data_IF_384881513953
#
_entry.id   IF_384881513953
#
_cell.length_a   1.000
_cell.length_b   1.000
_cell.length_c   1.000
_cell.angle_alpha   90.00
_cell.angle_beta   90.00
_cell.angle_gamma   90.00
#
_symmetry.space_group_name_H-M   'P 1'
#
loop_
_entity.id
_entity.type
_entity.pdbx_description
1 polymer ?
#
# COMPACT_ATOMS: atom_id res chain seq x y z
N UNK A 1 2.98 -12.69 15.26
CA UNK A 1 3.51 -14.01 16.83
C UNK A 1 4.90 -13.54 17.55
N UNK A 2 4.88 -13.87 18.02
CA UNK A 2 6.07 -13.71 19.07
C UNK A 2 7.38 -15.10 18.82
N UNK A 3 8.50 -14.60 18.91
CA UNK A 3 9.67 -15.58 18.96
C UNK A 3 10.48 -15.76 20.38
N UNK A 4 10.70 -16.51 20.44
CA UNK A 4 12.11 -16.65 21.57
C UNK A 4 13.43 -16.62 21.05
N UNK A 5 13.54 -16.91 19.80
CA UNK A 5 15.05 -16.97 19.28
C UNK A 5 15.99 -15.75 19.66
N UNK A 6 15.48 -14.86 19.87
CA UNK A 6 16.05 -13.21 19.96
C UNK A 6 16.55 -13.08 21.92
N UNK A 7 15.70 -14.55 22.26
CA UNK A 7 16.25 -14.09 24.09
C UNK A 7 15.28 -13.37 24.66
N UNK A 8 13.92 -13.20 24.43
CA UNK A 8 13.12 -12.35 25.15
C UNK A 8 12.40 -12.54 25.79
N UNK A 9 12.14 -14.51 25.16
CA UNK A 9 11.05 -15.42 25.84
C UNK A 9 9.74 -14.61 25.45
N UNK A 10 9.59 -14.73 24.03
CA UNK A 10 8.49 -14.11 23.12
C UNK A 10 7.73 -12.89 24.14
N UNK A 11 8.51 -12.18 24.76
CA UNK A 11 7.70 -11.18 24.57
C UNK A 11 8.18 -9.61 23.85
N UNK A 12 8.72 -9.59 22.55
CA UNK A 12 9.54 -8.67 21.72
C UNK A 12 8.92 -8.95 20.62
N UNK A 13 7.35 -9.01 20.50
CA UNK A 13 6.94 -9.04 18.95
C UNK A 13 5.81 -7.98 19.45
N UNK A 14 5.33 -7.53 18.49
CA UNK A 14 3.71 -6.69 18.49
C UNK A 14 2.55 -8.14 18.54
N UNK A 15 1.84 -7.53 19.54
CA UNK A 15 0.40 -8.46 20.83
C UNK A 15 -0.30 -7.98 19.66
N UNK A 16 -0.83 -6.72 18.73
CA UNK A 16 -1.61 -6.56 17.99
C UNK A 16 -1.98 -6.84 16.73
N UNK A 17 -2.54 -8.38 16.46
CA UNK A 17 -1.81 -9.15 15.09
C UNK A 17 -3.22 -8.25 14.25
N UNK A 18 -2.93 -7.20 13.14
CA UNK A 18 -3.98 -7.24 12.31
C UNK A 18 -4.08 -8.10 11.02
N UNK A 19 -2.68 -8.75 10.66
CA UNK A 19 -2.81 -9.18 9.58
C UNK A 19 -4.04 -10.37 8.81
N UNK A 20 -4.36 -10.52 7.73
CA UNK A 20 -5.17 -11.80 7.61
C UNK A 20 -4.81 -12.54 6.63
N UNK A 21 -4.75 -14.08 6.98
CA UNK A 21 -4.54 -15.25 6.63
C UNK A 21 -5.13 -15.41 5.54
N UNK A 22 -6.92 -15.30 5.28
CA UNK A 22 -7.16 -15.24 4.07
C UNK A 22 -7.78 -17.05 4.02
N UNK A 23 -7.89 -17.22 5.09
CA UNK A 23 -8.70 -18.04 5.67
C UNK A 23 -8.42 -19.42 6.15
N UNK A 24 -6.91 -19.48 5.81
CA UNK A 24 -5.97 -20.89 6.50
C UNK A 24 -4.50 -20.30 6.81
N UNK A 25 -4.47 -20.69 7.94
CA UNK A 25 -2.88 -19.95 8.92
C UNK A 25 -1.87 -20.84 7.78
N UNK A 26 -0.92 -20.23 7.85
CA UNK A 26 0.80 -20.92 7.25
C UNK A 26 0.32 -21.03 5.71
N UNK A 27 1.23 -21.80 5.17
CA UNK A 27 1.41 -22.39 4.08
C UNK A 27 -0.23 -23.21 3.43
N UNK A 28 -0.35 -23.14 2.17
CA UNK A 28 -1.74 -24.36 1.58
C UNK A 28 -1.32 -24.29 0.03
N UNK A 29 -1.81 -25.45 -0.11
CA UNK A 29 -1.81 -25.66 -1.76
C UNK A 29 -3.59 -25.18 -2.56
N UNK A 30 -4.35 -24.73 -1.25
CA UNK A 30 -5.48 -24.38 -1.94
C UNK A 30 -5.46 -23.25 -2.71
N UNK A 31 -6.14 -23.46 -4.41
CA UNK A 31 -5.56 -22.22 -5.57
C UNK A 31 -6.68 -20.87 -4.59
N UNK A 32 -7.74 -21.08 -4.47
CA UNK A 32 -8.58 -20.14 -4.15
C UNK A 32 -7.85 -18.82 -2.72
N UNK A 33 -7.39 -19.69 -1.84
CA UNK A 33 -6.78 -18.92 -0.60
C UNK A 33 -5.47 -18.33 -1.16
N UNK A 34 -4.68 -19.19 -2.04
CA UNK A 34 -3.24 -18.61 -3.06
C UNK A 34 -3.82 -17.37 -4.09
N UNK A 35 -4.74 -17.42 -4.75
CA UNK A 35 -4.93 -16.26 -5.61
C UNK A 35 -5.51 -15.25 -4.76
N UNK A 36 -6.33 -15.23 -3.57
CA UNK A 36 -6.98 -14.14 -2.93
C UNK A 36 -5.87 -13.74 -1.91
N UNK A 37 -4.32 -14.78 -1.11
CA UNK A 37 -3.27 -13.98 -1.21
C UNK A 37 -2.74 -12.73 -2.06
N UNK A 38 -2.20 -13.27 -3.21
CA UNK A 38 -1.48 -12.88 -3.94
C UNK A 38 -2.50 -11.01 -4.45
N UNK A 39 -4.04 -11.46 -4.77
CA UNK A 39 -4.79 -10.14 -5.03
C UNK A 39 -4.43 -8.95 -3.94
N UNK A 40 -4.10 -9.52 -2.22
CA UNK A 40 -4.54 -8.46 -1.04
C UNK A 40 -3.24 -7.77 -1.43
N UNK A 41 -1.97 -8.53 -1.29
CA UNK A 41 -0.26 -8.14 -1.57
C UNK A 41 -0.74 -7.10 -3.12
N UNK A 42 -1.07 -7.25 -4.01
CA UNK A 42 -1.44 -6.63 -5.06
C UNK A 42 -2.15 -4.81 -4.51
N UNK A 43 -2.75 -5.25 -4.15
CA UNK A 43 -3.72 -4.39 -3.24
C UNK A 43 -3.17 -3.33 -2.26
N UNK A 44 -2.48 -3.94 -1.11
CA UNK A 44 -1.48 -2.95 -0.48
C UNK A 44 -0.38 -2.49 -1.41
N UNK A 45 0.34 -2.71 -2.37
CA UNK A 45 1.29 -2.33 -2.85
C UNK A 45 0.45 -1.11 -3.76
N UNK A 46 -0.43 -1.09 -4.97
CA UNK A 46 -1.00 -0.29 -5.02
C UNK A 46 -1.63 0.65 -4.01
N UNK A 47 -2.45 0.47 -3.01
CA UNK A 47 -2.81 1.42 -2.51
C UNK A 47 -1.87 2.25 -1.24
N UNK A 48 -0.42 2.04 -1.13
CA UNK A 48 0.79 2.51 -0.46
C UNK A 48 1.72 3.15 -2.06
N UNK A 49 0.92 2.71 -3.04
CA UNK A 49 1.68 3.80 -4.33
C UNK A 49 1.06 4.82 -4.41
N UNK A 50 -0.32 4.84 -4.74
CA UNK A 50 -1.40 5.98 -5.34
C UNK A 50 -1.75 7.12 -3.90
N UNK A 51 -1.12 6.33 -2.49
CA UNK A 51 -1.24 7.09 -1.38
C UNK A 51 -0.47 8.38 -1.42
N UNK A 52 -0.80 9.57 -0.87
CA UNK A 52 0.28 11.05 -0.24
C UNK A 52 1.25 9.97 0.72
N UNK A 53 2.11 10.92 0.90
CA UNK A 53 3.50 10.45 1.36
C UNK A 53 4.81 9.77 0.93
N UNK A 54 5.26 9.73 1.67
CA UNK A 54 6.73 8.71 1.33
C UNK A 54 6.29 7.41 1.74
N UNK A 55 6.06 6.36 1.06
CA UNK A 55 6.24 4.60 0.65
C UNK A 55 6.74 4.38 1.15
N UNK A 56 7.48 3.28 1.95
CA UNK A 56 8.10 2.28 2.44
C UNK A 56 7.50 1.06 2.40
N UNK A 57 8.45 0.26 1.36
CA UNK A 57 8.54 -0.72 1.47
C UNK A 57 9.35 -1.74 2.26
N UNK A 58 9.35 -2.54 3.15
CA UNK A 58 10.44 -3.44 3.40
C UNK A 58 10.80 -4.43 2.45
N UNK A 59 12.32 -5.17 2.76
CA UNK A 59 12.74 -5.62 1.21
C UNK A 59 12.38 -7.07 1.32
N UNK A 60 11.67 -7.50 0.16
CA UNK A 60 11.60 -8.59 -0.27
C UNK A 60 9.88 -8.68 -0.04
N UNK A 61 8.98 -7.57 0.04
CA UNK A 61 7.91 -7.36 0.26
C UNK A 61 7.09 -7.59 -0.90
N UNK A 62 8.04 -6.78 -2.09
CA UNK A 62 8.20 -7.07 -3.64
C UNK A 62 7.97 -8.39 -4.07
N UNK A 63 8.66 -9.46 -3.58
CA UNK A 63 8.44 -10.86 -3.83
C UNK A 63 8.03 -11.79 -3.29
N UNK A 64 6.76 -10.54 -2.30
CA UNK A 64 6.16 -11.64 -1.38
C UNK A 64 6.71 -12.27 -0.52
N UNK A 65 8.28 -12.29 -0.26
CA UNK A 65 8.51 -12.76 1.19
C UNK A 65 8.13 -13.10 2.39
N UNK A 66 8.27 -14.34 2.59
CA UNK A 66 7.39 -14.80 4.33
C UNK A 66 8.52 -15.03 5.37
N UNK A 67 7.83 -14.61 6.75
CA UNK A 67 8.65 -14.91 7.77
C UNK A 67 8.22 -16.22 8.71
N UNK A 68 7.34 -17.14 7.87
CA UNK A 68 6.80 -18.03 8.32
C UNK A 68 5.83 -17.86 9.54
N UNK A 69 5.30 -16.68 9.91
CA UNK A 69 4.94 -15.98 10.50
C UNK A 69 5.13 -15.61 12.17
N UNK A 70 6.47 -15.40 12.16
CA UNK A 70 7.31 -14.60 12.96
C UNK A 70 7.12 -13.23 12.70
N UNK A 71 6.88 -12.14 13.44
CA UNK A 71 6.47 -11.00 13.44
C UNK A 71 8.06 -9.79 13.80
N UNK A 72 9.23 -10.68 14.04
CA UNK A 72 10.32 -10.28 14.85
C UNK A 72 11.46 -10.85 14.44
N UNK A 73 12.01 -10.66 13.13
CA UNK A 73 12.97 -11.41 13.24
C UNK A 73 14.66 -10.51 13.46
N UNK A 74 14.77 -9.69 14.58
CA UNK A 74 15.39 -8.90 15.05
C UNK A 74 16.84 -10.27 15.96
N UNK A 75 18.32 -9.80 15.33
CA UNK A 75 19.31 -10.50 15.72
C UNK A 75 19.15 -12.09 15.21
N UNK A 76 18.14 -12.31 14.27
CA UNK A 76 17.91 -13.63 13.29
C UNK A 76 19.12 -14.06 12.17
N UNK A 77 20.02 -14.42 12.07
CA UNK A 77 20.68 -14.12 10.85
C UNK A 77 20.69 -15.63 10.40
N UNK A 78 19.22 -16.04 9.79
CA UNK A 78 18.65 -17.34 9.17
C UNK A 78 17.88 -17.44 8.11
N UNK A 79 17.61 -18.53 7.74
CA UNK A 79 16.52 -18.27 6.53
C UNK A 79 15.01 -18.09 6.76
N UNK A 80 14.59 -17.68 7.99
CA UNK A 80 13.76 -16.73 7.86
C UNK A 80 13.95 -15.38 7.62
N UNK A 81 14.84 -14.70 7.78
CA UNK A 81 15.39 -13.10 7.70
C UNK A 81 16.02 -13.16 6.22
N UNK A 82 17.22 -14.51 5.64
CA UNK A 82 16.94 -14.20 3.96
C UNK A 82 15.98 -14.30 3.20
N UNK A 83 16.76 -13.07 2.01
CA UNK A 83 16.38 -13.21 1.01
C UNK A 83 16.63 -14.41 -0.32
N UNK A 84 15.46 -15.30 -0.67
CA UNK A 84 15.26 -16.37 -1.74
C UNK A 84 15.59 -15.82 -2.90
N UNK A 85 16.31 -15.90 -3.66
CA UNK A 85 16.54 -15.44 -5.09
C UNK A 85 16.04 -15.82 -6.08
N UNK A 86 15.78 -17.12 -6.01
CA UNK A 86 15.27 -18.49 -6.69
C UNK A 86 13.80 -18.16 -6.67
N UNK A 87 12.97 -17.49 -7.61
CA UNK A 87 12.09 -16.69 -7.79
C UNK A 87 10.96 -17.27 -8.59
N UNK A 88 9.73 -18.30 -7.92
CA UNK A 88 8.94 -18.39 -8.85
C UNK A 88 8.18 -18.08 -9.74
N UNK A 89 7.32 -18.21 -10.06
CA UNK A 89 6.13 -17.57 -11.40
C UNK A 89 5.63 -16.18 -10.51
N UNK A 90 4.77 -16.22 -9.30
CA UNK A 90 4.07 -15.76 -9.12
C UNK A 90 5.27 -14.84 -7.89
N UNK A 91 6.06 -14.65 -7.48
CA UNK A 91 7.02 -13.80 -7.35
C UNK A 91 7.63 -12.93 -8.23
N UNK A 92 7.94 -13.36 -9.73
CA UNK A 92 7.88 -12.75 -10.54
C UNK A 92 7.48 -11.83 -11.14
N UNK A 93 6.25 -12.18 -11.03
CA UNK A 93 4.41 -11.74 -11.25
C UNK A 93 4.54 -10.08 -10.45
N UNK A 94 4.97 -10.71 -9.09
CA UNK A 94 4.58 -9.28 -8.32
C UNK A 94 5.73 -8.87 -7.99
N UNK A 95 7.08 -8.94 -8.58
CA UNK A 95 8.10 -7.89 -8.42
C UNK A 95 7.59 -7.09 -9.93
N UNK A 96 7.40 -7.55 -10.88
CA UNK A 96 6.97 -7.05 -12.56
C UNK A 96 5.59 -5.84 -11.78
N UNK A 97 4.73 -6.17 -11.28
CA UNK A 97 3.27 -5.25 -10.84
C UNK A 97 3.84 -4.61 -9.62
N UNK A 98 5.14 -4.79 -8.85
CA UNK A 98 5.42 -4.10 -7.73
C UNK A 98 6.60 -2.26 -8.43
N UNK A 99 6.92 -3.33 -9.11
CA UNK A 99 7.91 -2.48 -10.53
C UNK A 99 6.90 -1.25 -10.83
N UNK A 100 6.01 -1.93 -11.96
CA UNK A 100 4.67 -1.11 -12.47
C UNK A 100 4.78 0.21 -11.99
N UNK A 101 4.12 -0.40 -10.76
CA UNK A 101 2.97 0.69 -9.77
C UNK A 101 4.23 1.59 -8.79
N UNK A 102 5.81 1.33 -9.07
CA UNK A 102 6.70 2.33 -8.74
C UNK A 102 6.64 3.30 -10.11
N UNK A 103 7.09 2.88 -10.93
CA UNK A 103 7.10 3.48 -12.40
C UNK A 103 5.92 4.51 -12.79
N UNK A 104 4.48 3.91 -12.33
CA UNK A 104 3.72 4.75 -12.45
C UNK A 104 3.34 6.22 -11.51
N UNK A 105 3.94 5.60 -9.90
CA UNK A 105 3.98 6.89 -8.97
C UNK A 105 5.15 7.70 -9.48
N UNK A 106 6.06 7.72 -10.03
CA UNK A 106 7.17 8.16 -10.93
C UNK A 106 6.63 9.03 -11.92
N UNK A 107 5.87 8.53 -12.60
CA UNK A 107 5.28 9.42 -14.18
C UNK A 107 4.45 10.27 -13.64
N UNK A 108 3.63 10.18 -12.44
CA UNK A 108 2.99 11.48 -12.16
C UNK A 108 3.31 11.91 -11.00
N UNK A 109 3.62 13.18 -11.09
CA UNK A 109 4.02 13.94 -10.13
C UNK A 109 2.78 14.26 -8.99
N UNK A 110 1.90 14.35 -9.02
CA UNK A 110 0.40 14.53 -8.48
C UNK A 110 0.50 13.52 -7.07
N UNK A 111 0.87 12.51 -7.28
CA UNK A 111 1.16 11.20 -6.19
C UNK A 111 2.52 11.32 -5.56
N UNK A 112 3.50 12.34 -5.85
CA UNK A 112 4.49 12.68 -5.41
C UNK A 112 4.60 13.98 -4.39
N UNK A 113 3.49 14.69 -4.40
CA UNK A 113 3.40 16.04 -3.64
C UNK A 113 4.40 16.28 -2.37
N UNK A 114 4.19 17.57 -2.00
CA UNK A 114 5.36 17.98 -0.87
C UNK A 114 4.57 18.47 0.06
N UNK A 115 3.51 18.58 -0.26
CA UNK A 115 2.37 19.09 0.77
C UNK A 115 0.73 18.44 0.45
N UNK A 116 0.34 17.85 1.69
CA UNK A 116 -0.83 17.56 1.76
C UNK A 116 -2.13 17.73 0.48
N UNK A 117 -2.96 17.44 0.30
CA UNK A 117 -4.13 17.72 -0.31
C UNK A 117 -5.00 18.83 0.86
N UNK A 118 -5.80 20.10 0.27
CA UNK A 118 -6.21 20.97 1.12
C UNK A 118 -7.95 20.51 0.84
N UNK A 119 -7.96 20.01 0.29
CA UNK A 119 -9.80 19.77 -0.44
C UNK A 119 -10.67 20.83 -0.99
N UNK A 120 -10.07 22.10 -0.50
CA UNK A 120 -10.78 23.13 -0.85
C UNK A 120 -10.58 23.78 -2.72
N UNK A 121 -11.63 24.60 -3.18
CA UNK A 121 -10.72 25.43 -4.21
C UNK A 121 -10.32 26.33 -3.63
N UNK A 122 -9.06 26.81 -4.34
CA UNK A 122 -8.60 28.16 -4.06
C UNK A 122 -9.06 29.04 -4.61
N UNK A 123 -9.83 29.88 -4.34
CA UNK A 123 -9.62 31.73 -4.80
C UNK A 123 -8.40 32.13 -5.55
N UNK A 124 -8.38 32.21 -6.71
CA UNK A 124 -7.47 32.80 -7.44
C UNK A 124 -6.66 31.99 -8.03
N UNK A 125 -7.01 30.39 -8.18
CA UNK A 125 -6.32 29.01 -9.40
C UNK A 125 -6.90 29.56 -10.41
N UNK A 126 -6.28 28.52 -11.60
CA UNK A 126 -6.04 28.08 -13.03
C UNK A 126 -7.83 27.39 -12.72
N UNK A 127 -8.46 26.70 -11.63
CA UNK A 127 -9.30 25.88 -11.56
C UNK A 127 -9.80 25.89 -10.42
N UNK A 128 -11.48 26.13 -10.76
CA UNK A 128 -12.71 26.40 -9.32
C UNK A 128 -12.44 25.08 -9.31
N UNK A 129 -12.01 23.95 -9.28
CA UNK A 129 -12.16 22.66 -8.71
C UNK A 129 -11.09 22.41 -7.48
N UNK A 130 -10.84 22.03 -6.60
CA UNK A 130 -10.28 21.65 -5.38
C UNK A 130 -8.89 20.77 -5.76
N UNK A 131 -8.13 20.74 -5.31
CA UNK A 131 -7.33 19.81 -5.57
C UNK A 131 -7.35 18.61 -5.66
N UNK A 132 -8.34 17.85 -4.48
CA UNK A 132 -8.33 16.63 -4.31
C UNK A 132 -10.47 16.38 -4.27
N UNK A 133 -10.99 15.55 -4.99
CA UNK A 133 -12.16 15.33 -4.65
C UNK A 133 -12.41 13.59 -4.82
N UNK A 134 -13.78 13.28 -3.93
CA UNK A 134 -14.10 11.95 -4.29
C UNK A 134 -15.46 11.90 -4.56
N UNK A 135 -15.54 10.71 -5.19
CA UNK A 135 -16.99 10.24 -5.80
C UNK A 135 -17.33 9.11 -5.36
N UNK A 136 -18.65 9.25 -5.41
CA UNK A 136 -19.56 8.09 -5.05
C UNK A 136 -19.58 7.28 -6.45
N UNK A 137 -19.75 5.74 -6.31
CA UNK A 137 -20.24 4.82 -7.57
C UNK A 137 -20.91 5.85 -8.92
N UNK A 138 -22.12 6.12 -8.07
CA UNK A 138 -22.67 7.22 -9.15
C UNK A 138 -21.77 8.21 -9.87
N UNK A 139 -20.93 9.00 -10.00
CA UNK A 139 -20.07 10.07 -9.61
C UNK A 139 -20.99 11.13 -9.06
N UNK A 140 -21.18 11.23 -8.09
CA UNK A 140 -22.18 11.96 -7.18
C UNK A 140 -20.62 12.49 -6.25
N UNK A 141 -20.37 13.32 -6.03
CA UNK A 141 -19.73 14.02 -5.03
C UNK A 141 -19.70 13.60 -3.43
N UNK A 142 -19.47 12.53 -2.42
CA UNK A 142 -19.44 12.34 -1.31
C UNK A 142 -19.31 13.42 -0.30
N UNK A 143 -20.49 13.55 0.21
CA UNK A 143 -20.44 14.09 1.58
C UNK A 143 -20.36 13.49 2.99
N UNK A 144 -20.77 14.15 4.08
CA UNK A 144 -20.31 13.79 5.17
C UNK A 144 -21.05 12.66 5.87
N UNK A 145 -22.31 11.82 5.14
CA UNK A 145 -23.14 10.89 5.84
C UNK A 145 -22.83 9.68 4.76
N UNK A 146 -22.16 9.94 3.44
CA UNK A 146 -21.52 9.08 2.49
C UNK A 146 -19.96 8.35 3.11
N UNK A 147 -19.37 9.06 3.60
CA UNK A 147 -18.22 8.77 4.87
C UNK A 147 -18.81 7.88 6.15
N UNK A 148 -19.60 8.50 6.85
CA UNK A 148 -20.35 7.11 7.45
C UNK A 148 -21.15 6.04 7.20
N UNK A 149 -21.14 5.78 5.93
CA UNK A 149 -21.32 4.73 5.53
C UNK A 149 -20.86 3.54 5.42
N UNK A 150 -21.32 2.37 6.52
CA UNK A 150 -20.64 0.99 6.59
C UNK A 150 -20.59 0.20 5.72
N UNK A 151 -21.55 0.20 4.82
CA UNK A 151 -21.83 -0.50 3.86
C UNK A 151 -20.93 -0.04 3.01
N UNK A 152 -20.56 1.19 2.54
CA UNK A 152 -19.58 1.69 1.46
C UNK A 152 -18.50 0.61 0.66
N UNK A 153 -17.95 0.24 -0.02
CA UNK A 153 -17.06 -0.34 -0.65
C UNK A 153 -16.24 0.00 -1.62
N UNK A 154 -16.25 0.92 -2.24
CA UNK A 154 -15.89 1.61 -3.10
C UNK A 154 -16.23 3.34 -3.60
N UNK A 155 -15.29 3.86 -3.77
CA UNK A 155 -15.08 5.26 -4.23
C UNK A 155 -14.02 5.63 -4.88
N UNK A 156 -14.58 6.72 -5.90
CA UNK A 156 -13.41 7.28 -7.12
C UNK A 156 -13.06 8.30 -6.15
N UNK A 157 -11.51 8.60 -6.61
CA UNK A 157 -10.93 9.45 -6.35
C UNK A 157 -10.13 10.20 -7.95
N UNK A 158 -10.77 12.09 -7.27
CA UNK A 158 -10.27 12.78 -8.40
C UNK A 158 -9.08 13.63 -8.31
N UNK A 159 -7.53 13.41 -8.10
CA UNK A 159 -6.75 14.39 -8.26
C UNK A 159 -6.46 14.90 -8.90
N UNK A 160 -6.35 16.78 -9.46
CA UNK A 160 -6.65 17.62 -9.31
C UNK A 160 -5.39 18.17 -9.93
N UNK A 161 -4.19 18.05 -11.17
CA UNK A 161 -2.76 18.17 -11.37
C UNK A 161 -2.60 19.85 -11.51
N UNK A 162 -3.96 20.84 -12.20
CA UNK A 162 -3.59 21.88 -12.27
C UNK A 162 -3.74 23.04 -11.00
N UNK A 163 -4.31 22.03 -9.75
CA UNK A 163 -4.02 22.46 -8.42
C UNK A 163 -2.90 22.16 -7.40
N UNK A 164 -1.89 21.62 -8.30
CA UNK A 164 -1.06 21.60 -7.98
C UNK A 164 0.62 23.03 -7.95
N UNK A 165 0.13 23.97 -6.58
CA UNK A 165 0.90 24.87 -6.50
C UNK A 165 2.39 25.06 -6.08
N UNK A 166 3.18 23.83 -5.60
CA UNK A 166 4.63 23.49 -5.69
C UNK A 166 5.24 22.47 -6.14
N UNK A 167 6.67 22.76 -6.90
CA UNK A 167 6.65 22.16 -7.88
C UNK A 167 7.36 20.69 -7.19
N UNK A 168 7.44 20.03 -7.76
CA UNK A 168 8.07 18.06 -7.06
C UNK A 168 9.70 18.32 -6.90
N UNK A 169 10.36 17.27 -6.75
CA UNK A 169 11.71 17.25 -6.00
C UNK A 169 12.87 17.87 -7.04
N UNK A 170 12.10 17.87 -8.86
CA UNK A 170 12.91 17.95 -9.71
C UNK A 170 12.54 19.62 -10.37
N UNK A 171 11.82 20.30 -9.59
CA UNK A 171 11.27 21.29 -9.71
C UNK A 171 9.80 21.20 -10.99
N UNK A 172 9.28 20.06 -11.16
CA UNK A 172 8.36 20.25 -12.18
C UNK A 172 6.57 20.31 -11.54
N UNK A 173 6.08 20.82 -12.30
CA UNK A 173 4.60 21.23 -11.83
C UNK A 173 3.45 19.94 -12.29
#
# INVERSE_FOLDING_TARGET
KHNDANGEGGKDGESHNRSWNCGIEGETDDPGVNALRLRQQRNFITTMMVSQGVPMLAHGDELGRTQRGNNNVYAQDNEISWMHWDLDADQKDLLAFTSAAIGLRKAHPILRRRRFFAGAAKHGGLSELGDILWFKPDASEMDEADWNSGFARSLMVFLNGDAITAPNERGER
#
